data_IF_794319524548
#
_entry.id   IF_794319524548
#
_cell.length_a   1.000
_cell.length_b   1.000
_cell.length_c   1.000
_cell.angle_alpha   90.00
_cell.angle_beta   90.00
_cell.angle_gamma   90.00
#
_symmetry.space_group_name_H-M   'P 1'
#
loop_
_entity.id
_entity.type
_entity.pdbx_description
1 polymer ?
#
# COMPACT_ATOMS: atom_id res chain seq x y z
N UNK A 1 -0.83 -14.22 -17.83
CA UNK A 1 -1.55 -14.43 -16.32
C UNK A 1 -0.66 -13.88 -14.86
N UNK A 2 -0.70 -12.22 -15.11
CA UNK A 2 -0.49 -11.50 -14.03
C UNK A 2 -0.44 -11.96 -12.76
N UNK A 3 0.06 -12.93 -12.11
CA UNK A 3 0.00 -13.16 -10.14
C UNK A 3 -0.57 -11.57 -9.89
N UNK A 4 -1.76 -11.84 -9.74
CA UNK A 4 -2.94 -11.09 -8.40
C UNK A 4 -1.79 -11.59 -6.68
N UNK A 5 -0.91 -11.30 -6.49
CA UNK A 5 -0.10 -11.67 -4.96
C UNK A 5 -0.87 -10.72 -4.12
N UNK A 6 -2.19 -11.77 -3.73
CA UNK A 6 -2.82 -11.48 -2.75
C UNK A 6 -1.64 -11.40 -1.39
N UNK A 7 -0.91 -11.08 -1.22
CA UNK A 7 -0.71 -11.57 -0.30
C UNK A 7 -1.14 -11.14 1.31
N UNK A 8 -1.86 -12.47 1.86
CA UNK A 8 -2.49 -12.06 3.37
C UNK A 8 -2.01 -11.73 4.27
N UNK A 9 -1.43 -9.90 4.03
CA UNK A 9 -0.63 -8.93 5.18
C UNK A 9 -1.17 -7.48 4.64
N UNK A 10 -1.76 -6.82 4.98
CA UNK A 10 -2.21 -5.84 5.82
C UNK A 10 -3.44 -5.08 4.09
N UNK A 11 -4.54 -5.33 4.73
CA UNK A 11 -6.00 -4.91 4.24
C UNK A 11 -6.12 -3.70 3.25
N UNK A 12 -5.21 -3.35 2.74
CA UNK A 12 -5.21 -2.22 1.65
C UNK A 12 -5.21 -2.43 0.12
N UNK A 13 -6.28 -1.40 -1.19
CA UNK A 13 -5.47 -1.64 -2.28
C UNK A 13 -4.42 -0.80 -2.52
N UNK A 14 -3.38 -1.22 -3.10
CA UNK A 14 -2.60 0.03 -3.99
C UNK A 14 -3.81 0.30 -5.59
N UNK A 15 -4.11 1.64 -5.60
CA UNK A 15 -4.32 1.62 -6.51
C UNK A 15 -3.95 2.88 -7.83
N UNK A 16 -2.87 3.53 -7.00
CA UNK A 16 -1.76 3.88 -7.73
C UNK A 16 -0.71 4.30 -7.53
N UNK A 17 0.49 3.57 -8.15
CA UNK A 17 1.79 4.06 -7.85
C UNK A 17 2.69 4.79 -8.84
N UNK A 18 3.27 6.03 -8.56
CA UNK A 18 3.81 6.40 -9.57
C UNK A 18 5.50 6.45 -9.29
N UNK A 19 5.69 5.66 -8.50
CA UNK A 19 7.26 5.32 -7.57
C UNK A 19 7.88 6.38 -6.92
N UNK A 20 7.46 7.47 -6.84
CA UNK A 20 6.82 8.56 -5.66
C UNK A 20 5.91 8.42 -4.79
N UNK A 21 4.73 8.43 -5.39
CA UNK A 21 3.74 8.49 -4.62
C UNK A 21 2.99 7.11 -4.96
N UNK A 22 2.33 6.32 -4.12
CA UNK A 22 1.26 5.48 -3.90
C UNK A 22 -0.27 5.85 -3.23
N UNK A 23 -0.43 5.56 -3.88
CA UNK A 23 -2.39 5.84 -3.52
C UNK A 23 -2.92 4.59 -2.50
N UNK A 24 -3.35 4.57 -1.80
CA UNK A 24 -3.65 3.10 -1.32
C UNK A 24 -5.75 3.47 -0.94
N UNK A 25 -6.37 2.59 -1.06
CA UNK A 25 -7.61 2.38 -0.85
C UNK A 25 -7.82 1.36 0.04
N UNK A 26 -8.62 1.67 1.51
CA UNK A 26 -8.79 0.94 2.26
C UNK A 26 -10.14 0.81 2.34
N UNK A 27 -11.08 -0.12 1.87
CA UNK A 27 -12.40 -0.44 1.71
C UNK A 27 -12.96 -1.14 3.27
N UNK A 28 -14.65 -0.46 3.41
CA UNK A 28 -15.27 -0.81 5.01
C UNK A 28 -15.02 -2.33 5.21
N UNK A 29 -14.88 -3.01 4.04
CA UNK A 29 -14.52 -4.39 4.60
C UNK A 29 -13.68 -5.07 5.15
N UNK A 30 -12.63 -4.65 4.38
CA UNK A 30 -11.15 -4.96 4.71
C UNK A 30 -10.72 -4.15 6.59
N UNK A 31 -10.98 -2.55 6.73
CA UNK A 31 -11.49 -2.03 8.12
C UNK A 31 -12.14 -3.29 9.09
N UNK A 32 -12.96 -3.48 8.26
CA UNK A 32 -13.92 -4.40 9.81
C UNK A 32 -13.22 -5.90 9.70
N UNK A 33 -12.64 -6.39 8.90
CA UNK A 33 -11.89 -7.96 8.99
C UNK A 33 -10.91 -7.07 9.94
N UNK A 34 -9.98 -6.35 9.47
CA UNK A 34 -8.59 -6.16 10.58
C UNK A 34 -9.28 -5.76 11.92
N UNK A 35 -10.27 -5.14 12.24
CA UNK A 35 -10.99 -5.07 13.30
C UNK A 35 -10.90 -5.69 14.00
N UNK A 36 -11.55 -7.00 13.44
CA UNK A 36 -12.45 -8.57 14.06
C UNK A 36 -10.98 -9.45 14.18
N UNK A 37 -10.23 -9.37 13.41
CA UNK A 37 -8.70 -9.78 14.18
C UNK A 37 -7.96 -9.21 15.48
N UNK A 38 -9.00 -8.29 16.07
CA UNK A 38 -8.32 -7.49 17.05
C UNK A 38 -6.81 -6.45 16.66
N UNK A 39 -6.72 -6.29 15.80
CA UNK A 39 -5.88 -4.65 15.56
C UNK A 39 -6.51 -3.81 16.52
N UNK A 40 -5.55 -2.62 16.89
CA UNK A 40 -5.90 -1.47 17.38
C UNK A 40 -6.78 -0.90 16.59
N UNK A 41 -7.44 0.16 17.00
CA UNK A 41 -7.64 1.13 16.10
C UNK A 41 -6.51 2.29 15.60
N UNK A 42 -5.68 2.97 16.55
CA UNK A 42 -4.65 3.46 16.47
C UNK A 42 -4.05 3.14 15.45
N UNK A 43 -3.85 1.56 15.45
CA UNK A 43 -2.92 0.82 14.67
C UNK A 43 -3.88 1.03 13.06
N UNK A 44 -5.06 1.07 12.70
CA UNK A 44 -5.81 1.05 11.38
C UNK A 44 -6.13 2.01 11.03
N UNK A 45 -5.99 1.93 9.50
CA UNK A 45 -6.59 2.69 8.27
C UNK A 45 -7.92 3.21 8.54
N UNK A 46 -8.50 4.25 8.60
CA UNK A 46 -9.81 4.03 8.68
C UNK A 46 -10.00 3.77 6.88
N UNK A 47 -11.31 3.40 6.54
CA UNK A 47 -11.79 3.05 5.74
C UNK A 47 -12.15 4.88 4.56
N UNK A 48 -11.22 4.73 2.87
CA UNK A 48 -10.59 5.76 2.69
C UNK A 48 -9.69 5.71 1.62
N UNK A 49 -9.30 6.62 1.07
CA UNK A 49 -8.40 6.69 0.03
C UNK A 49 -6.99 7.45 0.59
N UNK A 50 -5.88 7.22 0.69
CA UNK A 50 -4.67 7.75 1.06
C UNK A 50 -3.74 8.03 -0.07
N UNK A 51 -3.49 9.23 -0.49
CA UNK A 51 -2.09 9.27 -0.97
C UNK A 51 -0.92 9.55 0.24
N UNK A 52 0.45 8.53 -0.21
CA UNK A 52 1.26 8.59 0.64
C UNK A 52 2.61 8.86 -0.35
N UNK A 53 3.35 9.41 0.18
CA UNK A 53 4.53 9.64 -0.35
C UNK A 53 5.53 8.35 -0.29
N UNK A 54 6.02 7.37 -0.85
CA UNK A 54 7.05 6.87 -0.37
C UNK A 54 8.51 7.80 0.19
N UNK A 55 8.74 7.46 1.63
CA UNK A 55 9.16 8.52 2.23
C UNK A 55 10.49 8.43 1.95
N UNK A 56 11.14 9.82 2.11
CA UNK A 56 12.69 10.39 1.53
C UNK A 56 13.61 9.43 2.14
N UNK A 57 13.07 7.93 2.03
CA UNK A 57 14.07 7.16 2.39
C UNK A 57 15.00 6.92 1.17
N UNK A 58 13.77 7.23 -0.14
CA UNK A 58 14.32 6.66 -1.61
C UNK A 58 15.49 7.58 -2.08
N UNK A 59 14.76 9.04 -1.49
CA UNK A 59 15.57 9.88 -2.03
C UNK A 59 16.69 10.57 -0.72
N UNK A 60 16.89 9.76 -0.08
CA UNK A 60 18.38 9.89 0.81
C UNK A 60 19.09 8.94 0.51
N UNK A 61 18.32 7.60 -0.25
CA UNK A 61 19.20 6.36 -0.98
C UNK A 61 18.93 5.98 -2.67
N UNK A 62 19.39 6.88 -3.47
CA UNK A 62 18.93 6.93 -4.88
C UNK A 62 19.39 5.36 -5.07
N UNK A 63 20.28 4.58 -4.99
CA UNK A 63 21.02 3.35 -5.29
C UNK A 63 20.06 2.32 -5.33
N UNK A 64 18.92 2.63 -3.91
CA UNK A 64 17.57 1.41 -3.94
C UNK A 64 16.37 1.84 -4.58
N UNK A 65 16.36 2.78 -6.14
CA UNK A 65 15.12 3.30 -6.56
C UNK A 65 15.09 1.69 -7.32
N UNK A 66 13.52 1.47 -7.61
CA UNK A 66 13.29 0.12 -8.04
C UNK A 66 13.39 0.96 -9.32
N UNK A 67 14.38 0.05 -10.35
CA UNK A 67 14.44 0.14 -11.59
C UNK A 67 13.16 -0.22 -12.44
N UNK A 68 12.49 1.21 -12.70
CA UNK A 68 11.18 0.76 -13.74
C UNK A 68 11.62 -0.94 -14.61
N UNK A 69 11.18 -1.80 -14.17
CA UNK A 69 10.42 -3.26 -15.15
C UNK A 69 9.63 -2.41 -16.23
N UNK A 70 10.18 -1.75 -17.00
CA UNK A 70 9.54 -1.88 -18.75
C UNK A 70 8.98 -3.08 -18.66
N UNK A 71 7.48 -2.80 -18.44
CA UNK A 71 6.49 -4.39 -18.81
C UNK A 71 6.60 -4.08 -20.33
N UNK A 72 7.59 -5.03 -20.64
CA UNK A 72 7.44 -5.91 -22.38
C UNK A 72 6.35 -6.80 -22.53
#
# INVERSE_FOLDING_TARGET
MSNQQTEEGFAFTVVEDDGENVTIEVSEEDYQREKADGVDDESLLKPGRYKLKRGGFMARHPKMKPQERKRA
#
